data_IF_005900343907
#
_entry.id   IF_005900343907
#
_cell.length_a   1.000
_cell.length_b   1.000
_cell.length_c   1.000
_cell.angle_alpha   90.00
_cell.angle_beta   90.00
_cell.angle_gamma   90.00
#
_symmetry.space_group_name_H-M   'P 1'
#
loop_
_entity.id
_entity.type
_entity.pdbx_description
1 polymer ?
#
# COMPACT_ATOMS: atom_id res chain seq x y z
N UNK A 1 -0.37 0.17 -30.29
CA UNK A 1 -1.36 0.99 -29.55
C UNK A 1 -1.44 0.58 -27.94
N UNK A 2 -1.42 1.47 -26.92
CA UNK A 2 -0.98 1.16 -25.72
C UNK A 2 -2.48 1.41 -24.94
N UNK A 3 -3.30 0.91 -25.59
CA UNK A 3 -4.79 0.78 -25.11
C UNK A 3 -5.35 -0.33 -25.10
N UNK A 4 -5.91 -0.78 -23.95
CA UNK A 4 -6.57 -2.42 -23.71
C UNK A 4 -8.09 -2.87 -24.79
N UNK A 5 -7.59 -3.55 -25.87
CA UNK A 5 -8.31 -4.13 -27.09
C UNK A 5 -8.16 -2.71 -27.89
N UNK A 6 -7.68 -2.20 -27.89
CA UNK A 6 -7.30 -0.74 -28.59
C UNK A 6 -8.58 0.36 -28.40
N UNK A 7 -9.12 0.10 -27.21
CA UNK A 7 -10.48 1.11 -26.42
C UNK A 7 -10.18 1.64 -25.88
N UNK A 8 -9.69 0.99 -24.58
CA UNK A 8 -9.29 1.71 -23.61
C UNK A 8 -8.01 2.63 -22.54
N UNK A 9 -7.76 2.96 -21.95
CA UNK A 9 -6.67 3.37 -21.30
C UNK A 9 -6.83 2.07 -20.17
N UNK A 10 -5.28 1.67 -20.00
CA UNK A 10 -4.93 0.70 -18.28
C UNK A 10 -5.14 1.94 -17.41
N UNK A 11 -5.64 1.60 -16.23
CA UNK A 11 -4.87 2.53 -14.72
C UNK A 11 -5.00 0.79 -13.61
N UNK A 12 -3.69 1.32 -13.18
CA UNK A 12 -3.48 0.26 -12.54
C UNK A 12 -3.64 0.72 -10.71
N UNK A 13 -3.73 0.17 -10.13
CA UNK A 13 -3.97 0.41 -8.92
C UNK A 13 -2.71 -0.29 -8.26
N UNK A 14 -2.30 -0.17 -7.30
CA UNK A 14 -1.37 -0.31 -6.41
C UNK A 14 -1.08 0.56 -4.74
N UNK A 15 -0.45 -0.54 -4.39
CA UNK A 15 -0.37 0.43 -2.64
C UNK A 15 1.08 0.78 -2.55
N UNK A 16 1.21 2.23 -2.41
CA UNK A 16 2.39 2.79 -2.40
C UNK A 16 2.40 3.47 -0.85
N UNK A 17 3.99 3.07 -0.47
CA UNK A 17 4.22 3.15 0.84
C UNK A 17 4.96 4.89 0.97
N UNK A 18 4.34 5.20 1.72
CA UNK A 18 5.25 6.63 1.87
C UNK A 18 6.73 7.00 2.82
N UNK A 19 5.96 6.36 4.31
CA UNK A 19 6.89 6.49 5.11
C UNK A 19 6.35 5.31 6.08
N UNK A 20 7.63 5.32 6.98
CA UNK A 20 7.75 3.98 7.96
C UNK A 20 8.50 3.79 9.34
N UNK A 21 8.44 3.75 10.23
CA UNK A 21 8.66 4.22 11.58
C UNK A 21 8.75 3.05 12.44
N UNK A 22 9.44 2.87 13.53
CA UNK A 22 9.87 2.29 14.66
C UNK A 22 8.78 1.82 15.89
N UNK A 23 8.68 3.60 15.86
CA UNK A 23 7.37 4.35 16.61
C UNK A 23 6.17 4.42 16.74
N UNK A 24 5.31 4.37 17.30
CA UNK A 24 4.29 5.15 16.46
C UNK A 24 4.17 6.33 16.14
N UNK A 25 4.01 7.00 14.86
CA UNK A 25 3.73 8.58 14.53
C UNK A 25 2.95 9.36 14.79
N UNK A 26 1.69 8.61 14.77
CA UNK A 26 -0.05 8.85 15.04
C UNK A 26 -0.78 8.25 14.59
N UNK A 27 -1.93 8.54 14.61
CA UNK A 27 -3.22 7.37 15.25
C UNK A 27 -3.58 6.70 13.71
N UNK A 28 -3.18 7.52 12.87
CA UNK A 28 -3.78 6.90 11.30
C UNK A 28 -2.43 6.00 10.67
N UNK A 29 -1.58 5.37 11.07
CA UNK A 29 -0.64 4.42 10.84
C UNK A 29 -0.89 3.44 11.03
N UNK A 30 -0.49 2.42 9.54
CA UNK A 30 -0.80 1.00 9.63
C UNK A 30 0.04 0.28 10.52
N UNK A 31 -0.40 -0.77 10.71
CA UNK A 31 0.43 -1.43 11.75
C UNK A 31 0.98 -2.69 11.29
N UNK A 32 2.19 -3.53 11.24
CA UNK A 32 2.65 -4.65 10.45
C UNK A 32 3.27 -5.44 11.84
N UNK A 33 2.95 -6.32 12.56
CA UNK A 33 3.65 -7.17 13.14
C UNK A 33 4.31 -8.46 12.35
N UNK A 34 5.30 -8.88 12.64
CA UNK A 34 6.08 -9.61 11.72
C UNK A 34 7.30 -10.38 13.39
N UNK A 35 7.26 -11.58 13.29
CA UNK A 35 8.10 -12.64 13.93
C UNK A 35 9.73 -12.72 13.34
N UNK A 36 10.61 -12.39 13.72
CA UNK A 36 11.99 -12.92 13.29
C UNK A 36 11.94 -14.65 13.40
N UNK A 37 12.25 -15.64 12.83
CA UNK A 37 12.23 -16.91 12.80
C UNK A 37 12.87 -17.58 13.42
N UNK A 38 14.36 -16.80 13.19
CA UNK A 38 15.72 -17.48 13.93
C UNK A 38 15.79 -16.33 15.52
N UNK A 39 15.43 -15.76 16.03
CA UNK A 39 15.41 -15.20 16.93
C UNK A 39 14.16 -15.17 17.98
N UNK A 40 13.19 -15.20 17.81
CA UNK A 40 11.95 -15.63 18.19
C UNK A 40 11.18 -14.38 18.36
N UNK A 41 11.92 -13.14 18.17
CA UNK A 41 11.35 -12.23 18.56
C UNK A 41 10.46 -11.16 17.45
N UNK A 42 9.47 -10.49 17.67
CA UNK A 42 8.22 -9.86 17.35
C UNK A 42 8.32 -8.18 17.34
N UNK A 43 8.57 -7.82 16.04
CA UNK A 43 8.53 -6.70 15.71
C UNK A 43 7.86 -5.52 15.44
N UNK A 44 6.89 -4.42 15.26
CA UNK A 44 6.12 -3.93 15.07
C UNK A 44 6.83 -2.29 14.48
N UNK A 45 6.02 -2.80 12.78
CA UNK A 45 6.37 -1.41 12.39
C UNK A 45 5.33 -0.68 12.10
N UNK A 46 5.32 0.92 11.95
CA UNK A 46 3.84 1.57 11.97
C UNK A 46 4.36 2.23 10.18
N UNK A 47 3.65 2.77 9.74
CA UNK A 47 3.72 2.77 8.08
C UNK A 47 2.26 3.53 7.50
N UNK A 48 3.03 4.77 6.65
CA UNK A 48 1.46 5.32 5.91
C UNK A 48 1.55 4.73 4.30
N UNK A 49 0.83 4.17 3.75
CA UNK A 49 0.30 3.90 2.87
C UNK A 49 -0.60 4.43 1.89
N UNK A 50 -0.30 5.17 0.88
CA UNK A 50 -1.37 5.63 0.08
C UNK A 50 -2.25 4.20 -1.21
N UNK A 51 -3.09 4.37 -1.45
CA UNK A 51 -3.87 3.59 -3.01
C UNK A 51 -3.29 4.46 -4.23
N UNK A 52 -2.76 4.25 -4.80
CA UNK A 52 -2.44 5.05 -5.84
C UNK A 52 -3.31 4.30 -7.32
N UNK A 53 -3.46 4.90 -8.01
CA UNK A 53 -4.05 5.22 -9.12
C UNK A 53 -2.90 5.70 -10.13
N UNK A 54 -2.89 4.92 -11.24
CA UNK A 54 -1.48 4.89 -12.24
C UNK A 54 -1.99 4.77 -13.67
N UNK A 55 -1.69 6.00 -14.86
CA UNK A 55 -2.25 5.45 -15.56
C UNK A 55 -0.92 5.02 -16.56
N UNK A 56 -0.76 4.11 -17.27
CA UNK A 56 0.51 3.59 -17.76
C UNK A 56 0.18 3.50 -19.34
N UNK A 57 1.01 4.52 -19.86
CA UNK A 57 1.11 4.68 -21.41
C UNK A 57 2.35 4.41 -22.33
N UNK A 58 2.79 3.01 -22.71
CA UNK A 58 3.87 2.17 -22.99
C UNK A 58 4.79 2.60 -21.87
N UNK A 59 5.70 2.81 -22.04
CA UNK A 59 7.37 2.86 -21.08
C UNK A 59 6.72 4.18 -20.01
N UNK A 60 5.79 5.10 -20.03
CA UNK A 60 5.53 5.87 -19.22
C UNK A 60 4.64 5.66 -17.88
N UNK A 61 4.49 6.17 -16.99
CA UNK A 61 3.48 5.96 -15.55
C UNK A 61 3.52 7.32 -14.83
N UNK A 62 2.20 7.68 -14.96
CA UNK A 62 1.56 9.23 -14.38
C UNK A 62 0.53 8.69 -13.50
N UNK A 63 1.55 9.21 -12.09
CA UNK A 63 -0.45 9.04 -10.85
C UNK A 63 -1.15 10.18 -11.18
N UNK A 64 -2.26 9.57 -11.29
CA UNK A 64 -3.45 10.36 -11.53
C UNK A 64 -4.63 10.58 -10.22
N UNK A 65 -4.48 9.25 -9.33
CA UNK A 65 -4.98 9.63 -7.80
C UNK A 65 -4.57 9.26 -6.70
N UNK A 66 -4.31 9.97 -5.82
CA UNK A 66 -4.13 9.07 -4.66
C UNK A 66 -5.03 9.35 -3.33
N UNK A 67 -5.33 8.03 -2.46
CA UNK A 67 -5.92 8.14 -1.06
C UNK A 67 -5.33 7.58 -0.21
N UNK A 68 -5.45 7.76 1.17
CA UNK A 68 -4.84 7.62 2.11
C UNK A 68 -5.50 5.80 2.26
N UNK A 69 -4.44 5.06 2.86
CA UNK A 69 -5.18 3.84 3.26
C UNK A 69 -5.04 3.75 4.97
N UNK A 70 -6.02 3.66 5.35
CA UNK A 70 -6.42 4.00 6.86
C UNK A 70 -7.41 2.99 7.08
N UNK A 71 -7.35 2.18 8.58
CA UNK A 71 -7.61 1.39 9.06
C UNK A 71 -8.58 2.23 10.31
N UNK A 72 -9.92 1.81 9.80
CA UNK A 72 -11.07 2.19 10.69
C UNK A 72 -10.58 1.71 12.20
N UNK A 73 -10.26 0.74 12.44
CA UNK A 73 -9.53 0.59 13.81
C UNK A 73 -8.37 -0.23 13.71
N UNK A 74 -7.64 -0.08 14.82
CA UNK A 74 -6.33 -0.60 15.23
C UNK A 74 -6.13 -2.14 15.21
N UNK A 75 -7.27 -2.96 15.51
CA UNK A 75 -7.13 -4.34 15.47
C UNK A 75 -8.49 -5.20 14.17
N UNK A 76 -8.03 -4.86 13.16
CA UNK A 76 -8.76 -5.28 12.12
C UNK A 76 -7.65 -6.99 11.62
N UNK A 77 -8.99 -7.94 11.49
CA UNK A 77 -8.18 -9.01 11.08
C UNK A 77 -7.39 -8.71 9.43
N UNK A 78 -5.87 -9.32 9.61
CA UNK A 78 -5.07 -9.70 8.24
C UNK A 78 -6.48 -9.99 6.93
N UNK A 79 -6.68 -9.53 6.42
CA UNK A 79 -7.46 -9.81 5.09
C UNK A 79 -6.31 -11.34 4.22
N UNK A 80 -6.69 -12.10 4.53
CA UNK A 80 -5.64 -13.14 3.91
C UNK A 80 -5.95 -13.76 2.33
N UNK A 81 -7.29 -12.62 1.28
CA UNK A 81 -7.53 -13.64 0.09
C UNK A 81 -6.55 -13.80 -0.90
N UNK A 82 -5.07 -13.81 -0.52
CA UNK A 82 -4.15 -14.26 -1.41
C UNK A 82 -3.90 -15.44 -0.99
#
# INVERSE_FOLDING_TARGET
SYRIEGKYWGVIIDGTGLHTFHEKHCKHCLRRAYTNKETGETNVLYMHHVLEAKLVVGDMVFSIASEFIENESENVSKQDCE
#
